data_IF_056890698602
#
_entry.id   IF_056890698602
#
_cell.length_a   1.000
_cell.length_b   1.000
_cell.length_c   1.000
_cell.angle_alpha   90.00
_cell.angle_beta   90.00
_cell.angle_gamma   90.00
#
_symmetry.space_group_name_H-M   'P 1'
#
loop_
_entity.id
_entity.type
_entity.pdbx_description
1 polymer ?
#
# COMPACT_ATOMS: atom_id res chain seq x y z
N UNK A 1 -4.32 1.70 -17.77
CA UNK A 1 -5.59 1.32 -17.08
C UNK A 1 -5.51 2.08 -15.57
N UNK A 2 -6.44 3.09 -15.85
CA UNK A 2 -6.60 3.88 -14.89
C UNK A 2 -7.83 3.66 -14.43
N UNK A 3 -8.13 3.27 -12.74
CA UNK A 3 -9.31 3.22 -12.40
C UNK A 3 -10.48 4.24 -12.46
N UNK A 4 -11.42 4.02 -12.18
CA UNK A 4 -13.16 5.17 -12.23
C UNK A 4 -12.91 6.20 -11.04
N UNK A 5 -12.05 5.90 -10.15
CA UNK A 5 -11.27 7.01 -9.24
C UNK A 5 -10.33 7.86 -9.47
N UNK A 6 -9.51 7.30 -10.41
CA UNK A 6 -8.30 8.36 -11.06
C UNK A 6 -7.11 7.75 -9.88
N UNK A 7 -7.36 6.53 -9.31
CA UNK A 7 -5.87 5.75 -8.66
C UNK A 7 -5.15 4.64 -10.00
N UNK A 8 -4.23 4.87 -9.81
CA UNK A 8 -2.96 4.35 -10.90
C UNK A 8 -2.21 3.75 -10.01
N UNK A 9 -2.37 1.95 -10.51
CA UNK A 9 -0.47 0.97 -10.25
C UNK A 9 0.15 1.41 -10.40
N UNK A 10 1.22 2.60 -10.02
CA UNK A 10 2.42 2.82 -10.26
C UNK A 10 3.34 2.87 -8.99
N UNK A 11 4.58 3.20 -9.25
CA UNK A 11 5.57 2.93 -8.26
C UNK A 11 4.96 4.35 -7.33
N UNK A 12 4.48 4.09 -5.81
CA UNK A 12 4.42 4.85 -4.88
C UNK A 12 5.49 5.11 -3.38
N UNK A 13 5.59 6.43 -3.17
CA UNK A 13 6.29 6.26 -1.87
C UNK A 13 4.99 5.51 -0.64
N UNK A 14 6.04 4.72 0.41
CA UNK A 14 5.45 4.30 1.57
C UNK A 14 4.47 5.25 2.41
N UNK A 15 4.37 6.85 2.31
CA UNK A 15 3.89 7.49 2.83
C UNK A 15 2.80 8.36 2.08
N UNK A 16 3.41 8.67 0.60
CA UNK A 16 1.85 8.90 -0.30
C UNK A 16 0.80 8.17 -0.49
N UNK A 17 1.27 6.13 -0.45
CA UNK A 17 0.29 5.74 -0.87
C UNK A 17 -0.56 5.17 0.37
N UNK A 18 -0.22 5.80 1.76
CA UNK A 18 -0.44 5.23 3.36
C UNK A 18 -1.25 6.82 3.19
N UNK A 19 -1.08 7.88 2.94
CA UNK A 19 -1.96 9.12 3.12
C UNK A 19 -3.22 9.01 2.36
N UNK A 20 -3.17 8.55 0.93
CA UNK A 20 -4.49 8.19 0.10
C UNK A 20 -5.08 7.25 1.41
N UNK A 21 -4.84 6.07 1.25
CA UNK A 21 -5.89 5.34 2.21
C UNK A 21 -6.53 6.34 3.52
N UNK A 22 -5.12 7.02 4.26
CA UNK A 22 -5.61 7.26 5.50
C UNK A 22 -5.87 9.06 5.00
N UNK A 23 -6.70 10.00 4.61
CA UNK A 23 -6.50 11.23 4.12
C UNK A 23 -6.34 12.28 5.01
N UNK A 24 -7.15 11.90 6.84
CA UNK A 24 -7.54 12.55 7.60
C UNK A 24 -6.45 12.31 8.55
N UNK A 25 -5.51 11.22 8.30
CA UNK A 25 -4.31 10.98 9.07
C UNK A 25 -2.86 11.47 8.79
N UNK A 26 -2.32 11.99 9.83
CA UNK A 26 -0.97 12.86 9.70
C UNK A 26 0.17 11.67 9.14
N UNK A 27 1.01 11.91 7.86
CA UNK A 27 1.63 10.61 7.53
C UNK A 27 2.57 9.48 8.46
N UNK A 28 3.17 10.04 9.27
CA UNK A 28 3.58 9.06 10.41
C UNK A 28 1.88 8.36 11.42
N UNK A 29 1.01 8.17 11.19
CA UNK A 29 -0.07 7.66 11.73
C UNK A 29 -0.88 6.66 10.26
N UNK A 30 -0.69 7.44 9.26
CA UNK A 30 -0.93 6.83 8.04
C UNK A 30 -0.49 5.59 7.63
N UNK A 31 1.28 5.47 7.62
CA UNK A 31 2.41 4.54 7.23
C UNK A 31 1.52 3.54 8.26
N UNK A 32 1.55 4.11 9.72
CA UNK A 32 1.47 2.78 10.67
C UNK A 32 0.21 2.19 10.65
N UNK A 33 -0.71 2.60 10.33
CA UNK A 33 -2.32 1.81 9.93
C UNK A 33 -2.34 1.12 8.57
N UNK A 34 -1.45 1.52 7.26
CA UNK A 34 -1.74 0.81 6.45
C UNK A 34 -0.70 -0.22 6.71
N UNK A 35 0.46 -0.55 7.30
CA UNK A 35 1.25 -1.53 8.26
C UNK A 35 0.74 -2.41 8.89
N UNK A 36 0.08 -1.87 10.18
CA UNK A 36 -1.37 -2.81 10.59
C UNK A 36 -1.85 -3.36 9.58
N UNK A 37 -2.50 -2.90 8.69
CA UNK A 37 -3.62 -3.34 7.99
C UNK A 37 -2.98 -4.61 6.88
N UNK A 38 -1.65 -4.30 6.73
CA UNK A 38 -0.23 -5.58 5.26
C UNK A 38 -0.46 -6.81 6.50
N UNK A 39 -0.21 -6.26 7.72
CA UNK A 39 0.34 -7.19 8.89
C UNK A 39 -1.16 -8.52 9.37
N UNK A 40 -1.67 -7.67 9.62
CA UNK A 40 -3.23 -8.65 9.83
C UNK A 40 -3.39 -9.40 9.11
N UNK A 41 -3.46 -9.06 7.07
CA UNK A 41 -3.26 -9.67 6.07
C UNK A 41 -2.47 -10.41 6.17
N UNK A 42 -2.45 -12.04 6.59
CA UNK A 42 -1.25 -12.62 6.26
C UNK A 42 -1.34 -13.19 4.68
N UNK A 43 -2.33 -13.22 4.02
CA UNK A 43 -1.91 -13.73 2.93
C UNK A 43 -1.32 -12.33 1.94
N UNK A 44 -2.04 -11.01 2.18
CA UNK A 44 -1.34 -10.04 1.54
C UNK A 44 0.66 -9.70 1.83
N UNK A 45 0.85 -9.87 3.37
CA UNK A 45 1.73 -9.87 3.75
C UNK A 45 2.94 -10.86 2.76
N UNK A 46 2.17 -11.73 2.68
CA UNK A 46 3.11 -13.20 2.24
C UNK A 46 3.11 -13.06 0.21
N UNK A 47 2.28 -12.92 -0.03
CA UNK A 47 2.16 -11.68 -1.63
C UNK A 47 3.47 -10.57 -1.60
N UNK A 48 3.49 -9.72 -0.55
CA UNK A 48 4.38 -8.59 -1.11
C UNK A 48 5.64 -9.20 -0.69
N UNK A 49 5.62 -10.26 0.46
CA UNK A 49 7.31 -10.74 0.70
C UNK A 49 7.89 -11.78 -0.80
N UNK A 50 7.06 -12.08 -1.42
CA UNK A 50 7.34 -12.68 -2.57
C UNK A 50 7.96 -12.15 -3.57
N UNK A 51 7.88 -10.57 -3.42
CA UNK A 51 7.84 -9.59 -4.46
C UNK A 51 9.13 -8.93 -4.03
N UNK A 52 9.44 -9.60 -2.91
CA UNK A 52 10.81 -8.49 -2.26
C UNK A 52 10.54 -7.73 -1.56
N UNK A 53 9.09 -7.47 -0.93
CA UNK A 53 8.83 -6.33 -0.03
C UNK A 53 9.72 -6.50 1.44
N UNK A 54 10.34 -5.13 1.71
CA UNK A 54 10.59 -4.97 2.83
C UNK A 54 10.46 -3.84 3.33
N UNK A 55 10.03 -4.23 4.98
CA UNK A 55 9.15 -3.17 5.67
C UNK A 55 10.33 -2.13 5.85
N UNK A 56 11.55 -2.12 5.59
CA UNK A 56 12.47 -0.82 5.49
C UNK A 56 12.62 -0.20 4.54
N UNK A 57 11.51 -0.50 3.13
CA UNK A 57 11.84 0.19 1.66
C UNK A 57 10.45 1.08 2.00
N UNK A 58 10.56 2.54 1.81
CA UNK A 58 10.31 3.79 2.06
C UNK A 58 9.38 3.52 0.32
N UNK A 59 8.94 3.03 -0.17
CA UNK A 59 8.51 2.19 -1.70
C UNK A 59 7.83 1.65 -1.72
N UNK A 60 6.59 1.56 -2.62
CA UNK A 60 5.62 0.50 -3.21
C UNK A 60 6.16 0.04 -4.94
N UNK A 61 6.88 -1.21 -5.36
CA UNK A 61 6.72 -1.13 -6.89
C UNK A 61 5.29 -1.05 -7.14
N UNK A 62 5.44 -0.86 -8.43
CA UNK A 62 3.92 -1.38 -9.29
C UNK A 62 3.08 -2.36 -8.79
N UNK A 63 3.74 -3.80 -8.67
CA UNK A 63 3.45 -5.13 -8.14
C UNK A 63 3.08 -5.02 -7.07
N UNK A 64 3.67 -4.11 -5.85
CA UNK A 64 2.96 -3.95 -4.48
C UNK A 64 2.24 -3.42 -4.58
N UNK A 65 1.56 -2.16 -4.95
CA UNK A 65 0.86 -1.46 -5.54
C UNK A 65 -0.69 -2.16 -5.43
N UNK A 66 -0.28 -2.63 -6.54
CA UNK A 66 -1.56 -3.84 -7.02
C UNK A 66 -1.84 -4.77 -6.26
N UNK A 67 -0.92 -5.32 -5.30
CA UNK A 67 -1.08 -6.46 -4.41
C UNK A 67 -2.38 -5.94 -3.49
N UNK A 68 -1.28 -4.63 -3.06
CA UNK A 68 -2.15 -3.63 -1.91
C UNK A 68 -3.48 -3.38 -2.11
N UNK A 69 -3.81 -3.05 -3.21
CA UNK A 69 -5.06 -2.77 -3.80
C UNK A 69 -6.58 -3.84 -3.75
N UNK A 70 -5.33 -5.08 -4.53
CA UNK A 70 -6.23 -5.95 -4.36
C UNK A 70 -6.75 -6.60 -3.02
N UNK A 71 -6.14 -6.71 -2.26
CA UNK A 71 -6.83 -7.12 -0.99
C UNK A 71 -7.44 -6.06 -0.32
N UNK A 72 -6.73 -4.59 0.27
CA UNK A 72 -7.91 -3.53 0.57
C UNK A 72 -8.27 -2.40 0.05
N UNK A 73 -8.60 -2.98 -1.35
CA UNK A 73 -9.46 -2.18 -2.62
C UNK A 73 -8.63 -0.99 -2.63
N UNK A 74 -9.30 -0.04 -3.67
CA UNK A 74 -9.04 1.32 -3.97
C UNK A 74 -8.88 2.20 -2.62
N UNK A 75 -7.54 3.15 -2.33
CA UNK A 75 -7.57 4.30 -1.53
C UNK A 75 -9.07 5.46 -1.84
#
# INVERSE_FOLDING_TARGET
METENGFRITTYKKKDLACLYCPNATARCAIRTLTRWIKRNHELYEALAHTGYNVRTRTFMPKQVSLIVQYLDEP
#
